data_IF_083675550078
#
_entry.id   IF_083675550078
#
_cell.length_a   1.000
_cell.length_b   1.000
_cell.length_c   1.000
_cell.angle_alpha   90.00
_cell.angle_beta   90.00
_cell.angle_gamma   90.00
#
_symmetry.space_group_name_H-M   'P 1'
#
loop_
_entity.id
_entity.type
_entity.pdbx_description
1 polymer ?
#
# COMPACT_ATOMS: atom_id res chain seq x y z
N UNK A 1 0.93 -16.58 -1.16
CA UNK A 1 0.93 -16.73 -0.04
C UNK A 1 0.56 -15.75 0.93
N UNK A 2 0.06 -16.05 2.17
CA UNK A 2 -0.22 -15.26 3.09
C UNK A 2 0.23 -15.29 4.23
N UNK A 3 1.30 -14.07 4.95
CA UNK A 3 1.65 -13.74 6.32
C UNK A 3 1.09 -12.87 7.17
N UNK A 4 1.07 -14.09 8.20
CA UNK A 4 0.27 -13.35 9.47
C UNK A 4 1.26 -11.71 9.99
N UNK A 5 0.66 -11.11 10.66
CA UNK A 5 1.63 -10.04 11.15
C UNK A 5 0.30 -9.23 12.30
N UNK A 6 0.92 -8.69 13.00
CA UNK A 6 0.63 -7.83 14.43
C UNK A 6 0.65 -6.60 14.17
N UNK A 7 0.35 -5.93 15.60
CA UNK A 7 0.74 -4.48 15.71
C UNK A 7 1.72 -4.05 16.13
N UNK A 8 2.78 -4.73 16.68
CA UNK A 8 4.02 -4.79 16.60
C UNK A 8 5.00 -4.56 15.42
N UNK A 9 4.31 -5.49 14.53
CA UNK A 9 5.14 -5.30 12.84
C UNK A 9 4.57 -4.06 12.67
N UNK A 10 3.46 -3.33 12.39
CA UNK A 10 3.26 -2.54 11.76
C UNK A 10 3.58 -1.31 12.77
N UNK A 11 3.70 -1.16 14.00
CA UNK A 11 4.51 0.12 14.51
C UNK A 11 6.25 -0.33 14.47
N UNK A 12 6.69 -1.08 14.17
CA UNK A 12 7.79 -1.64 13.59
C UNK A 12 8.26 -0.72 11.79
N UNK A 13 6.70 -1.05 11.08
CA UNK A 13 7.12 -0.09 9.93
C UNK A 13 7.02 0.91 10.33
N UNK A 14 5.94 1.60 11.04
CA UNK A 14 5.73 3.09 11.05
C UNK A 14 6.75 3.27 11.16
N UNK A 15 7.85 3.33 12.17
CA UNK A 15 9.04 4.00 12.94
C UNK A 15 10.23 3.94 12.01
N UNK A 16 10.24 2.93 10.97
CA UNK A 16 11.85 1.99 10.21
C UNK A 16 11.23 2.12 9.15
N UNK A 17 10.42 2.04 7.85
CA UNK A 17 10.02 1.42 6.88
C UNK A 17 10.35 -0.10 6.75
N UNK A 18 10.48 -0.59 7.66
CA UNK A 18 10.54 -2.01 7.34
C UNK A 18 9.87 -2.68 8.72
N UNK A 19 9.27 -4.31 8.25
CA UNK A 19 9.21 -4.93 9.71
C UNK A 19 10.09 -6.57 9.56
N UNK A 20 10.01 -6.94 10.66
CA UNK A 20 10.16 -7.87 10.86
C UNK A 20 9.64 -9.08 10.92
N UNK A 21 9.55 -10.75 10.24
CA UNK A 21 8.43 -11.40 10.61
C UNK A 21 9.73 -12.75 10.75
N UNK A 22 9.27 -13.65 11.59
CA UNK A 22 9.89 -14.81 11.94
C UNK A 22 11.34 -14.53 11.77
N UNK A 23 12.15 -13.27 11.88
CA UNK A 23 13.64 -13.23 11.60
C UNK A 23 14.10 -12.81 10.55
N UNK A 24 13.04 -12.75 9.55
CA UNK A 24 13.11 -11.85 8.12
C UNK A 24 12.41 -10.80 7.69
N UNK A 25 13.62 -9.61 7.18
CA UNK A 25 13.25 -8.77 7.50
C UNK A 25 12.62 -8.23 5.65
N UNK A 26 11.45 -7.64 5.70
CA UNK A 26 10.71 -7.04 4.69
C UNK A 26 11.00 -5.47 4.63
N UNK A 27 11.55 -4.96 3.85
CA UNK A 27 11.68 -3.17 3.49
C UNK A 27 10.26 -3.21 2.75
N UNK A 28 9.92 -2.05 2.97
CA UNK A 28 9.20 -0.62 2.04
C UNK A 28 10.04 -0.89 0.54
N UNK A 29 9.62 -1.08 -0.68
CA UNK A 29 10.25 -0.81 -2.03
C UNK A 29 8.94 -0.28 -2.43
N UNK A 30 7.77 -0.02 -2.25
CA UNK A 30 7.08 1.58 -3.04
C UNK A 30 5.67 1.66 -2.42
N UNK A 31 4.82 2.88 -2.59
CA UNK A 31 3.69 3.26 -1.87
C UNK A 31 2.51 3.10 -3.26
N UNK A 32 2.10 2.69 -3.02
CA UNK A 32 1.25 2.58 -4.66
C UNK A 32 0.05 3.60 -4.44
N UNK A 33 -0.47 3.73 -3.33
CA UNK A 33 -1.71 4.94 -3.03
C UNK A 33 -1.81 5.18 -1.71
N UNK A 34 -2.45 6.10 -1.62
CA UNK A 34 -2.73 6.56 -0.26
C UNK A 34 -4.51 7.40 -0.41
N UNK A 35 -5.68 6.70 -0.23
CA UNK A 35 -6.69 6.95 -0.63
C UNK A 35 -7.44 7.35 0.65
N UNK A 36 -8.20 8.44 0.88
CA UNK A 36 -8.62 8.78 1.86
C UNK A 36 -10.68 9.46 1.16
N UNK A 37 -11.05 8.84 2.63
CA UNK A 37 -12.93 9.11 2.19
C UNK A 37 -13.21 9.54 3.42
N UNK A 38 -14.67 10.03 3.67
CA UNK A 38 -15.08 10.21 4.90
C UNK A 38 -14.97 9.17 6.42
N UNK A 39 -14.69 7.80 5.82
CA UNK A 39 -14.48 7.08 6.59
C UNK A 39 -13.13 6.78 7.11
N UNK A 40 -12.18 6.54 6.29
CA UNK A 40 -10.97 6.65 7.07
C UNK A 40 -9.87 6.74 5.70
N UNK A 41 -8.49 6.44 6.02
CA UNK A 41 -7.29 6.43 5.19
C UNK A 41 -6.99 5.06 4.42
N UNK A 42 -6.73 4.55 3.95
CA UNK A 42 -6.18 3.28 3.44
C UNK A 42 -5.15 3.64 2.70
N UNK A 43 -3.62 3.25 2.88
CA UNK A 43 -2.38 3.00 2.72
C UNK A 43 -2.48 1.94 1.75
N UNK A 44 -1.44 1.64 0.79
CA UNK A 44 -1.03 0.83 0.33
C UNK A 44 0.79 0.48 0.07
N UNK A 45 1.33 0.00 0.53
CA UNK A 45 2.92 -0.54 0.19
C UNK A 45 2.98 -2.30 -0.37
N UNK A 46 3.77 -1.57 -0.77
CA UNK A 46 5.27 -2.75 -1.23
C UNK A 46 6.03 -2.82 -0.61
N UNK A 47 6.14 -4.51 0.19
CA UNK A 47 7.37 -4.50 0.92
C UNK A 47 8.34 -5.71 -0.08
N UNK A 48 9.54 -5.55 -0.26
CA UNK A 48 10.50 -6.69 -0.69
C UNK A 48 10.99 -7.32 0.70
N UNK A 49 11.05 -9.13 0.31
CA UNK A 49 11.65 -9.92 1.35
C UNK A 49 13.03 -9.77 1.07
N UNK A 50 13.79 -10.07 1.75
CA UNK A 50 15.25 -10.18 2.11
C UNK A 50 15.93 -11.41 1.19
N UNK A 51 14.74 -12.40 1.67
CA UNK A 51 16.19 -13.73 1.82
C UNK A 51 15.83 -14.22 0.42
N UNK A 52 14.76 -13.91 -0.69
CA UNK A 52 14.40 -14.47 -1.76
C UNK A 52 14.24 -13.11 -2.69
N UNK A 53 13.97 -11.92 -2.34
CA UNK A 53 13.19 -10.94 -2.87
C UNK A 53 12.14 -10.68 -3.45
N UNK A 54 11.23 -11.76 -3.20
CA UNK A 54 9.38 -11.61 -2.77
C UNK A 54 8.87 -10.44 -2.92
N UNK A 55 7.68 -10.16 -3.43
CA UNK A 55 7.14 -8.75 -3.39
C UNK A 55 6.04 -9.27 -2.22
N UNK A 56 5.45 -8.29 -1.43
CA UNK A 56 4.35 -7.96 -0.47
C UNK A 56 3.18 -7.32 -0.72
N UNK A 57 2.57 -7.31 -0.88
CA UNK A 57 1.52 -6.20 -0.60
C UNK A 57 0.75 -5.92 1.15
N UNK A 58 1.38 -4.37 1.79
CA UNK A 58 0.76 -4.46 2.71
C UNK A 58 -0.27 -3.38 3.10
N UNK A 59 -1.33 -3.69 2.65
CA UNK A 59 -2.57 -2.79 3.19
C UNK A 59 -3.02 -2.13 4.91
N UNK A 60 -3.32 -0.90 4.67
CA UNK A 60 -3.32 0.00 6.23
C UNK A 60 -4.44 0.69 5.99
N UNK A 61 -5.37 0.03 6.91
CA UNK A 61 -6.54 1.07 6.68
C UNK A 61 -6.58 1.93 8.38
N UNK A 62 -6.98 3.12 7.96
CA UNK A 62 -6.69 3.85 9.50
C UNK A 62 -8.46 4.35 9.30
N UNK A 63 -9.24 4.09 10.82
CA UNK A 63 -10.48 4.64 10.58
C UNK A 63 -10.70 5.51 11.22
N UNK A 64 -11.12 6.48 11.27
CA UNK A 64 -11.41 7.60 11.58
C UNK A 64 -12.82 7.65 13.07
N UNK A 65 -12.25 7.90 14.20
CA UNK A 65 -12.95 8.41 15.31
C UNK A 65 -13.57 9.93 16.01
N UNK A 66 -14.41 10.99 15.33
CA UNK A 66 -14.04 12.07 15.77
C UNK A 66 -15.04 12.69 14.67
N UNK A 67 -15.74 13.99 15.19
CA UNK A 67 -16.27 14.78 13.95
C UNK A 67 -15.52 16.14 14.14
N UNK A 68 -14.46 16.70 15.60
CA UNK A 68 -14.42 17.73 15.60
C UNK A 68 -13.13 17.58 16.28
N UNK A 69 -12.32 16.50 16.56
CA UNK A 69 -11.25 16.83 17.38
C UNK A 69 -10.25 15.55 15.97
N UNK A 70 -9.34 15.53 15.01
CA UNK A 70 -8.78 14.68 14.23
C UNK A 70 -7.84 13.97 14.80
N UNK A 71 -8.59 12.45 15.50
CA UNK A 71 -7.55 11.39 16.27
C UNK A 71 -8.12 10.14 15.09
N UNK A 72 -6.81 9.65 14.68
CA UNK A 72 -7.02 8.29 13.48
C UNK A 72 -6.95 7.45 15.02
N UNK A 73 -7.92 6.56 15.58
CA UNK A 73 -7.79 5.66 16.27
C UNK A 73 -7.16 4.25 16.02
N UNK A 74 -6.28 3.16 16.37
CA UNK A 74 -4.97 2.77 16.03
C UNK A 74 -5.85 1.24 16.07
N UNK A 75 -6.47 1.22 14.40
CA UNK A 75 -6.89 -0.54 14.07
C UNK A 75 -6.37 -0.58 12.73
N UNK A 76 -5.15 -1.25 11.97
CA UNK A 76 -5.21 -1.59 11.17
C UNK A 76 -5.59 -3.11 10.70
N UNK A 77 -6.80 -3.42 10.11
CA UNK A 77 -7.17 -4.82 9.48
C UNK A 77 -6.18 -5.02 8.51
N UNK A 78 -5.44 -6.06 7.94
CA UNK A 78 -6.21 -7.20 7.52
C UNK A 78 -5.38 -8.28 8.64
N UNK A 79 -4.34 -8.20 9.74
CA UNK A 79 -3.38 -9.07 10.47
C UNK A 79 -2.90 -9.93 9.17
N UNK A 80 -2.18 -9.50 7.98
CA UNK A 80 -2.07 -10.51 7.19
C UNK A 80 -1.34 -9.01 5.48
N UNK A 81 -0.12 -10.03 5.41
CA UNK A 81 0.31 -9.24 4.37
C UNK A 81 0.28 -10.56 2.78
N UNK A 82 -0.01 -9.98 1.33
CA UNK A 82 0.40 -11.04 0.74
C UNK A 82 1.41 -11.12 -0.54
N UNK A 83 2.18 -12.09 -0.81
CA UNK A 83 2.39 -11.67 -1.51
C UNK A 83 1.73 -11.68 -2.95
N UNK A 84 2.62 -10.44 -4.18
CA UNK A 84 2.26 -10.23 -5.17
C UNK A 84 3.69 -10.64 -6.08
N UNK A 85 3.02 -9.87 -7.37
CA UNK A 85 4.17 -10.04 -8.30
C UNK A 85 4.01 -8.67 -9.53
N UNK A 86 4.90 -8.13 -9.58
CA UNK A 86 4.93 -6.77 -10.32
C UNK A 86 4.27 -7.33 -12.21
N UNK A 87 3.71 -6.75 -12.69
CA UNK A 87 3.14 -6.86 -13.91
C UNK A 87 3.05 -5.47 -14.65
N UNK A 88 3.85 -5.45 -15.55
CA UNK A 88 4.37 -4.02 -16.54
C UNK A 88 3.06 -4.08 -17.87
N UNK A 89 2.32 -3.32 -17.70
CA UNK A 89 1.42 -3.20 -19.16
C UNK A 89 1.83 -1.77 -20.12
N UNK A 90 2.31 -2.01 -21.21
CA UNK A 90 2.65 -0.97 -21.86
C UNK A 90 1.54 -0.80 -23.21
N UNK A 91 0.47 0.74 -22.76
CA UNK A 91 -0.19 0.72 -23.83
C UNK A 91 0.23 1.93 -25.13
N UNK A 92 -0.15 1.51 -25.88
CA UNK A 92 -0.14 2.20 -27.43
C UNK A 92 -1.23 2.82 -27.66
N UNK A 93 -1.54 4.49 -27.40
CA UNK A 93 -3.00 4.88 -27.84
C UNK A 93 -2.84 5.85 -29.37
N UNK A 94 -3.36 5.45 -30.24
CA UNK A 94 -3.33 6.54 -30.87
C UNK A 94 -4.86 7.24 -31.17
N UNK A 95 -4.66 8.51 -31.72
CA UNK A 95 -5.68 9.16 -31.51
C UNK A 95 -6.08 9.55 -32.60
N UNK A 96 -7.24 10.10 -33.07
CA UNK A 96 -7.12 11.00 -35.04
C UNK A 96 -7.27 12.59 -34.25
N UNK A 97 -6.48 13.04 -35.25
CA UNK A 97 -5.80 14.36 -35.27
C UNK A 97 -7.71 15.14 -36.29
N UNK A 98 -8.43 15.07 -35.34
CA UNK A 98 -9.68 16.29 -36.10
C UNK A 98 -8.85 17.42 -36.71
N UNK A 99 -8.89 17.97 -38.18
CA UNK A 99 -8.42 18.82 -38.64
C UNK A 99 -9.82 19.96 -38.51
N UNK A 100 -9.50 21.04 -38.34
CA UNK A 100 -9.61 22.32 -38.17
C UNK A 100 -10.53 22.50 -39.61
N UNK A 101 -11.21 22.82 -39.81
CA UNK A 101 -12.14 22.86 -40.41
C UNK A 101 -11.74 24.97 -40.74
N UNK A 102 -10.85 25.15 -41.66
CA UNK A 102 -11.12 26.92 -41.69
C UNK A 102 -12.36 26.76 -42.57
N UNK A 103 -12.92 27.44 -41.47
CA UNK A 103 -13.68 28.39 -42.30
C UNK A 103 -14.13 30.18 -42.82
#
# INVERSE_FOLDING_TARGET
MKIKINTDHYEEFRDYGYLIIDGVKYKQHDELSSDMDDDGRRELYVLKRETDGKFFMFDIYYVRYGYEDYGFDKHCQSNDIQEVEEDQVTITKWISVKEDVND
#
